data_IF_238144579082
#
_entry.id   IF_238144579082
#
_cell.length_a   1.000
_cell.length_b   1.000
_cell.length_c   1.000
_cell.angle_alpha   90.00
_cell.angle_beta   90.00
_cell.angle_gamma   90.00
#
_symmetry.space_group_name_H-M   'P 1'
#
loop_
_entity.id
_entity.type
_entity.pdbx_description
1 polymer ?
#
# COMPACT_ATOMS: atom_id res chain seq x y z
N UNK A 1 15.78 -7.31 23.12
CA UNK A 1 13.95 -6.51 22.83
C UNK A 1 14.54 -4.90 22.45
N UNK A 2 13.74 -5.42 21.05
CA UNK A 2 13.52 -4.55 19.96
C UNK A 2 12.67 -3.61 20.24
N UNK A 3 12.32 -2.63 19.78
CA UNK A 3 11.33 -1.43 19.79
C UNK A 3 10.76 -1.26 18.61
N UNK A 4 12.01 -0.81 17.81
CA UNK A 4 11.82 -0.75 16.06
C UNK A 4 12.70 -0.98 15.73
N UNK A 5 12.28 -1.65 13.47
CA UNK A 5 13.58 -1.75 12.85
C UNK A 5 13.86 0.16 12.09
N UNK A 6 15.29 0.21 12.37
CA UNK A 6 15.72 1.36 11.71
C UNK A 6 16.59 0.83 10.68
N UNK A 7 15.33 0.94 9.12
CA UNK A 7 16.11 0.59 8.33
C UNK A 7 17.06 1.65 7.23
N UNK A 8 16.72 3.02 7.65
CA UNK A 8 17.60 4.37 7.04
C UNK A 8 18.91 4.14 7.01
N UNK A 9 20.01 3.29 7.38
CA UNK A 9 21.44 3.21 7.06
C UNK A 9 22.27 4.18 7.99
N UNK A 10 21.68 4.85 8.95
CA UNK A 10 22.42 6.52 9.43
C UNK A 10 22.48 6.24 10.61
N UNK A 11 24.00 6.37 11.12
CA UNK A 11 24.44 5.75 12.34
C UNK A 11 25.75 7.01 12.04
N UNK A 12 24.79 8.31 12.79
CA UNK A 12 25.12 9.64 13.08
C UNK A 12 25.06 10.06 14.22
N UNK A 13 24.83 9.41 15.24
CA UNK A 13 24.16 10.03 16.50
C UNK A 13 24.90 8.84 17.34
N UNK A 14 25.68 8.99 18.54
CA UNK A 14 26.01 7.95 19.46
C UNK A 14 24.27 6.73 19.62
N UNK A 15 23.65 7.54 20.13
CA UNK A 15 22.29 6.55 20.11
C UNK A 15 22.18 5.61 18.76
N UNK A 16 22.27 5.75 17.46
CA UNK A 16 22.23 5.25 16.30
C UNK A 16 23.73 4.53 15.77
N UNK A 17 24.20 4.73 16.67
CA UNK A 17 25.89 3.84 17.20
C UNK A 17 25.63 2.89 17.32
N UNK A 18 24.77 2.97 18.82
CA UNK A 18 24.77 1.89 19.64
C UNK A 18 24.07 0.83 19.25
N UNK A 19 22.85 1.54 18.58
CA UNK A 19 21.93 0.56 17.88
C UNK A 19 22.32 -0.12 16.70
N UNK A 20 23.75 0.20 16.48
CA UNK A 20 24.11 -0.80 15.00
C UNK A 20 24.35 -1.86 15.17
N UNK A 21 23.99 -3.02 14.50
CA UNK A 21 23.52 -4.16 14.36
C UNK A 21 23.36 -4.84 15.85
N UNK A 22 22.29 -4.04 16.66
CA UNK A 22 21.67 -4.49 17.64
C UNK A 22 20.60 -6.11 17.36
N UNK A 23 20.00 -6.04 15.85
CA UNK A 23 19.04 -7.07 15.14
C UNK A 23 19.61 -7.42 14.74
N UNK A 24 19.74 -9.36 14.38
CA UNK A 24 19.89 -9.82 13.18
C UNK A 24 18.49 -10.79 12.68
N UNK A 25 18.55 -9.84 11.28
CA UNK A 25 17.09 -10.83 10.58
C UNK A 25 17.52 -11.95 9.64
N UNK A 26 16.38 -13.34 9.97
CA UNK A 26 16.46 -14.20 8.86
C UNK A 26 15.35 -14.45 8.04
N UNK A 27 15.36 -14.34 6.71
CA UNK A 27 14.52 -14.43 5.53
C UNK A 27 14.45 -15.76 5.41
N UNK A 28 13.43 -16.96 5.08
CA UNK A 28 13.85 -17.94 4.21
C UNK A 28 12.36 -18.36 3.44
N UNK A 29 12.65 -17.71 2.07
CA UNK A 29 11.25 -18.29 1.26
C UNK A 29 11.32 -19.25 0.11
N UNK A 30 10.01 -19.17 -0.51
CA UNK A 30 10.14 -20.03 -1.72
C UNK A 30 8.92 -19.30 -2.49
N UNK A 31 8.97 -19.58 -3.75
CA UNK A 31 8.00 -19.11 -4.90
C UNK A 31 7.84 -19.84 -5.64
N UNK A 32 6.31 -20.76 -5.90
CA UNK A 32 6.70 -21.56 -7.33
C UNK A 32 5.03 -20.96 -8.40
N UNK A 33 5.89 -20.77 -9.24
CA UNK A 33 4.95 -20.03 -10.48
C UNK A 33 4.78 -21.55 -11.73
N UNK A 34 3.39 -20.97 -12.17
CA UNK A 34 2.43 -22.13 -13.29
C UNK A 34 2.03 -20.96 -13.73
N UNK A 35 2.64 -20.99 -15.10
CA UNK A 35 2.78 -20.32 -16.27
C UNK A 35 2.46 -20.76 -17.90
N UNK A 36 1.15 -19.83 -18.00
CA UNK A 36 0.90 -20.22 -19.70
C UNK A 36 1.16 -19.27 -20.32
N UNK A 37 0.42 -19.31 -21.89
CA UNK A 37 0.30 -18.45 -22.45
C UNK A 37 -0.18 -17.28 -21.83
N UNK A 38 -1.62 -17.23 -21.52
CA UNK A 38 -2.61 -16.53 -21.09
C UNK A 38 -2.49 -16.08 -19.68
N UNK A 39 -2.31 -17.26 -18.84
CA UNK A 39 -2.40 -17.64 -17.28
C UNK A 39 -1.67 -17.87 -16.35
N UNK A 40 -0.79 -17.20 -15.57
CA UNK A 40 0.03 -16.88 -14.52
C UNK A 40 -0.40 -17.37 -13.12
N UNK A 41 -0.21 -18.38 -12.15
CA UNK A 41 -0.64 -18.78 -11.07
C UNK A 41 1.01 -18.61 -10.28
N UNK A 42 0.38 -18.35 -9.28
CA UNK A 42 1.91 -17.95 -8.26
C UNK A 42 1.50 -18.29 -6.59
N UNK A 43 2.38 -18.97 -6.39
CA UNK A 43 2.09 -19.72 -4.69
C UNK A 43 3.42 -19.42 -3.80
N UNK A 44 3.27 -18.64 -2.79
CA UNK A 44 4.70 -18.04 -2.28
C UNK A 44 4.18 -18.59 -0.67
N UNK A 45 5.23 -18.63 0.05
CA UNK A 45 5.48 -18.57 1.43
C UNK A 45 7.08 -17.91 1.80
N UNK A 46 6.82 -17.07 2.93
CA UNK A 46 7.64 -16.78 3.61
C UNK A 46 7.77 -16.40 4.80
N UNK A 47 8.63 -16.84 6.14
CA UNK A 47 9.41 -17.31 7.29
C UNK A 47 10.00 -15.95 7.54
N UNK A 48 10.22 -15.02 8.50
CA UNK A 48 10.79 -14.03 8.42
C UNK A 48 11.16 -14.14 10.18
N UNK A 49 12.51 -14.17 10.79
CA UNK A 49 12.58 -14.58 11.93
C UNK A 49 13.76 -13.32 12.06
N UNK A 50 13.67 -12.68 13.77
CA UNK A 50 14.40 -12.25 14.37
C UNK A 50 15.04 -12.99 15.61
N UNK A 51 16.50 -12.80 16.05
CA UNK A 51 17.30 -13.16 16.87
C UNK A 51 17.20 -12.13 18.30
N UNK A 52 15.96 -11.39 18.07
CA UNK A 52 15.06 -10.87 19.76
C UNK A 52 14.08 -10.66 19.65
N UNK A 53 13.43 -10.44 20.40
CA UNK A 53 11.83 -10.45 20.78
C UNK A 53 11.91 -8.95 19.94
N UNK A 54 10.31 -8.91 19.72
CA UNK A 54 9.95 -7.33 18.88
C UNK A 54 9.14 -7.02 20.11
N UNK A 55 9.75 -5.92 20.82
CA UNK A 55 8.59 -5.58 21.81
C UNK A 55 8.38 -4.22 21.26
N UNK A 56 6.95 -3.91 20.98
CA UNK A 56 7.04 -2.47 20.64
C UNK A 56 6.09 -1.62 21.39
N UNK A 57 6.22 -0.64 22.10
CA UNK A 57 5.36 0.48 23.08
C UNK A 57 3.62 0.16 22.23
N UNK A 58 2.78 -0.77 22.07
CA UNK A 58 1.72 -0.66 21.92
C UNK A 58 0.50 0.47 22.30
N UNK A 59 -0.19 0.82 21.53
CA UNK A 59 -0.88 1.76 21.98
C UNK A 59 -1.94 1.50 21.06
N UNK A 60 -3.26 1.76 21.61
CA UNK A 60 -4.52 1.60 20.97
C UNK A 60 -4.66 1.71 18.95
N UNK A 61 -4.15 2.32 18.60
CA UNK A 61 -4.17 2.48 17.21
C UNK A 61 -2.96 1.46 16.64
N UNK A 62 -2.46 1.25 17.30
CA UNK A 62 -1.15 0.36 16.75
C UNK A 62 -0.96 -1.10 17.41
N UNK A 63 -1.96 -1.60 18.39
CA UNK A 63 -2.05 -2.87 19.32
C UNK A 63 -2.26 -4.23 18.26
N UNK A 64 -2.23 -4.03 16.89
CA UNK A 64 -2.42 -5.43 15.81
C UNK A 64 -0.92 -5.28 15.02
N UNK A 65 0.13 -4.59 15.63
CA UNK A 65 1.27 -4.40 14.72
C UNK A 65 2.30 -5.90 15.40
N UNK A 66 2.57 -6.22 14.81
CA UNK A 66 3.36 -7.70 15.06
C UNK A 66 4.59 -7.44 15.83
N UNK A 67 4.41 -7.94 16.92
CA UNK A 67 5.19 -7.87 18.03
C UNK A 67 5.39 -9.38 18.53
N UNK A 68 6.47 -10.01 17.75
CA UNK A 68 7.01 -11.31 17.92
C UNK A 68 8.34 -11.44 16.91
N UNK A 69 9.02 -12.35 17.48
CA UNK A 69 10.43 -12.96 16.89
C UNK A 69 10.20 -13.50 15.51
N UNK A 70 8.82 -13.71 15.37
CA UNK A 70 8.80 -14.48 13.71
C UNK A 70 7.07 -14.34 13.14
N UNK A 71 7.47 -13.67 11.76
CA UNK A 71 6.22 -13.79 11.07
C UNK A 71 6.33 -14.87 9.72
N UNK A 72 5.28 -15.20 9.35
CA UNK A 72 4.93 -16.37 8.64
C UNK A 72 3.80 -15.93 7.58
N UNK A 73 3.92 -15.69 6.10
CA UNK A 73 3.29 -15.68 5.68
C UNK A 73 2.99 -16.69 4.63
N UNK A 74 1.52 -16.76 3.97
CA UNK A 74 1.58 -17.26 2.53
C UNK A 74 0.86 -16.84 1.92
N UNK A 75 1.21 -16.83 0.50
CA UNK A 75 0.13 -15.75 -0.70
C UNK A 75 -0.10 -16.61 -2.24
N UNK A 76 -0.78 -16.51 -2.65
CA UNK A 76 -1.04 -16.87 -4.05
C UNK A 76 -1.25 -15.73 -4.58
N UNK A 77 -0.97 -15.49 -6.18
CA UNK A 77 -1.00 -14.45 -7.09
C UNK A 77 -2.12 -15.02 -8.21
N UNK A 78 -1.82 -14.30 -9.49
CA UNK A 78 -2.63 -14.66 -10.30
C UNK A 78 -2.53 -13.05 -11.57
N UNK A 79 -2.40 -13.76 -12.30
CA UNK A 79 -2.46 -12.72 -13.82
C UNK A 79 -3.08 -13.28 -14.96
N UNK A 80 -4.15 -13.02 -15.77
CA UNK A 80 -4.29 -13.60 -16.77
C UNK A 80 -5.12 -12.29 -17.84
N UNK A 81 -4.67 -12.85 -19.40
CA UNK A 81 -4.75 -11.84 -20.54
C UNK A 81 -5.98 -12.50 -21.13
N UNK A 82 -7.17 -11.19 -21.36
CA UNK A 82 -8.11 -11.86 -21.94
C UNK A 82 -8.46 -11.27 -22.87
N UNK A 83 -8.60 -11.14 -24.07
CA UNK A 83 -8.18 -10.32 -25.23
C UNK A 83 -7.29 -8.93 -24.95
N UNK A 84 -8.34 -7.71 -24.72
CA UNK A 84 -7.48 -6.34 -24.29
C UNK A 84 -7.69 -6.36 -22.34
N UNK A 85 -7.85 -7.31 -22.13
CA UNK A 85 -8.51 -7.22 -20.40
C UNK A 85 -7.21 -7.88 -20.10
N UNK A 86 -6.61 -7.25 -18.80
CA UNK A 86 -5.19 -8.00 -17.85
C UNK A 86 -5.73 -8.07 -16.34
N UNK A 87 -6.39 -8.78 -16.29
CA UNK A 87 -6.44 -9.15 -14.38
C UNK A 87 -5.55 -10.23 -14.02
N UNK A 88 -5.23 -9.47 -12.74
CA UNK A 88 -4.17 -9.55 -11.62
C UNK A 88 -4.82 -9.55 -10.15
N UNK A 89 -4.08 -10.52 -9.42
CA UNK A 89 -4.26 -10.22 -7.90
C UNK A 89 -3.15 -10.86 -7.74
N UNK A 90 -3.50 -10.63 -5.77
CA UNK A 90 -2.40 -11.54 -4.91
C UNK A 90 -3.04 -11.53 -3.54
N UNK A 91 -3.37 -12.70 -3.10
CA UNK A 91 -3.66 -12.09 -1.65
C UNK A 91 -2.84 -12.95 -0.93
N UNK A 92 -2.30 -12.82 0.14
CA UNK A 92 -1.65 -13.25 1.41
C UNK A 92 -2.47 -13.71 3.22
N UNK A 93 -1.93 -14.48 3.46
CA UNK A 93 -2.68 -14.44 4.72
C UNK A 93 -1.23 -14.98 5.65
N UNK A 94 -0.99 -14.01 6.57
CA UNK A 94 -0.53 -14.15 8.02
C UNK A 94 -0.82 -15.46 8.71
N UNK A 95 0.97 -16.05 9.83
CA UNK A 95 0.23 -16.93 10.28
C UNK A 95 -0.48 -16.45 11.64
N UNK A 96 -0.64 -15.20 11.89
CA UNK A 96 -1.90 -14.76 12.81
C UNK A 96 -3.39 -14.94 12.88
N UNK A 97 -3.70 -15.33 11.63
CA UNK A 97 -4.99 -15.18 10.89
C UNK A 97 -5.49 -14.01 9.94
N UNK A 98 -4.26 -13.15 10.15
CA UNK A 98 -4.48 -11.56 9.39
C UNK A 98 -4.94 -11.89 7.67
N UNK A 99 -5.53 -11.35 7.00
CA UNK A 99 -5.09 -11.70 5.54
C UNK A 99 -5.30 -9.81 4.65
N UNK A 100 -4.76 -9.99 3.82
CA UNK A 100 -4.85 -9.18 2.77
C UNK A 100 -4.47 -9.38 1.04
N UNK A 101 -5.27 -8.43 0.50
CA UNK A 101 -5.84 -8.94 -1.14
C UNK A 101 -5.63 -7.87 -1.67
N UNK A 102 -5.14 -7.85 -3.10
CA UNK A 102 -4.97 -6.87 -3.82
C UNK A 102 -5.45 -7.00 -5.32
N UNK A 103 -6.63 -6.81 -6.02
CA UNK A 103 -7.06 -7.27 -7.20
C UNK A 103 -7.46 -6.54 -8.12
N UNK A 104 -7.27 -6.59 -9.50
CA UNK A 104 -6.77 -5.08 -10.72
C UNK A 104 -7.45 -5.84 -11.61
N UNK A 105 -8.42 -4.97 -12.70
CA UNK A 105 -8.20 -5.37 -14.17
C UNK A 105 -7.50 -3.76 -14.77
N UNK A 106 -7.07 -4.52 -15.91
CA UNK A 106 -6.64 -3.08 -16.72
C UNK A 106 -7.00 -3.56 -18.16
N UNK A 107 -7.87 -2.48 -18.90
CA UNK A 107 -8.08 -2.84 -20.09
C UNK A 107 -7.93 -1.73 -20.97
N UNK A 108 -7.09 -1.67 -22.35
CA UNK A 108 -7.34 -1.04 -23.31
C UNK A 108 -8.28 -0.94 -24.11
N UNK A 109 -9.59 0.01 -24.01
CA UNK A 109 -10.59 -0.28 -24.46
C UNK A 109 -10.49 0.06 -26.29
N UNK A 110 -9.45 0.88 -27.08
CA UNK A 110 -9.14 1.18 -28.19
C UNK A 110 -8.12 1.72 -28.12
N UNK A 111 -7.51 2.05 -29.17
CA UNK A 111 -5.69 3.19 -29.27
C UNK A 111 -5.98 4.34 -28.66
N UNK A 112 -7.05 5.15 -28.00
CA UNK A 112 -6.73 5.90 -27.61
C UNK A 112 -7.05 5.75 -26.09
N UNK A 113 -7.65 5.38 -25.49
CA UNK A 113 -8.61 5.02 -24.24
C UNK A 113 -8.06 3.54 -23.34
N UNK A 114 -7.39 3.81 -22.30
CA UNK A 114 -7.27 2.34 -21.61
C UNK A 114 -7.52 3.25 -20.29
N UNK A 115 -8.54 2.18 -18.80
CA UNK A 115 -8.80 2.00 -17.77
C UNK A 115 -7.83 1.03 -17.18
N UNK A 116 -8.06 1.94 -15.50
CA UNK A 116 -7.64 0.49 -14.83
C UNK A 116 -8.52 0.97 -13.51
N UNK A 117 -8.89 -0.57 -12.96
CA UNK A 117 -9.53 -0.96 -11.81
C UNK A 117 -8.99 -1.56 -10.54
N UNK A 118 -8.21 -1.04 -9.76
CA UNK A 118 -7.62 -1.92 -8.66
C UNK A 118 -8.60 -1.76 -7.44
N UNK A 119 -9.32 -2.89 -6.46
CA UNK A 119 -9.35 -2.67 -5.32
C UNK A 119 -8.28 -3.90 -4.57
N UNK A 120 -8.19 -2.93 -3.13
CA UNK A 120 -7.17 -3.33 -2.14
C UNK A 120 -8.48 -3.02 -0.86
N UNK A 121 -7.88 -4.73 -0.01
CA UNK A 121 -8.11 -4.79 1.64
C UNK A 121 -7.13 -5.66 2.44
N UNK A 122 -6.88 -4.98 3.31
CA UNK A 122 -5.77 -5.41 4.11
C UNK A 122 -6.30 -5.51 5.61
N UNK A 123 -6.28 -6.80 6.37
CA UNK A 123 -6.83 -6.30 7.65
C UNK A 123 -6.15 -5.66 8.76
N UNK A 124 -6.61 -5.63 9.87
CA UNK A 124 -5.60 -4.69 11.06
C UNK A 124 -4.59 -5.51 11.29
N UNK A 125 -4.65 -6.49 11.54
CA UNK A 125 -3.42 -7.56 11.96
C UNK A 125 -2.99 -8.80 10.98
N UNK A 126 -3.18 -7.98 9.86
CA UNK A 126 -2.54 -8.83 8.56
C UNK A 126 -0.92 -8.18 8.56
N UNK A 127 0.21 -9.23 9.10
CA UNK A 127 1.30 -9.01 8.89
C UNK A 127 1.95 -9.64 7.40
N UNK A 128 2.98 -8.62 6.92
CA UNK A 128 3.72 -8.80 5.53
C UNK A 128 4.76 -7.93 5.54
N UNK A 129 5.99 -8.55 6.46
CA UNK A 129 6.85 -7.13 6.69
C UNK A 129 8.02 -6.94 5.63
N UNK A 130 8.11 -7.73 4.31
CA UNK A 130 8.51 -7.65 3.33
C UNK A 130 7.08 -7.53 2.26
N UNK A 131 6.06 -6.84 2.75
CA UNK A 131 5.14 -6.70 2.02
C UNK A 131 4.96 -4.98 1.37
N UNK A 132 4.99 -4.63 0.12
CA UNK A 132 4.81 -3.69 -0.67
C UNK A 132 3.37 -3.66 -1.06
N UNK A 133 2.48 -3.78 -1.24
CA UNK A 133 1.36 -3.41 -2.31
C UNK A 133 1.10 -2.38 -2.33
N UNK A 134 -0.07 -2.30 -3.45
CA UNK A 134 -0.41 -1.08 -3.69
C UNK A 134 -1.84 -0.18 -2.64
N UNK A 135 -1.21 0.62 -1.66
CA UNK A 135 -2.36 0.98 -0.44
C UNK A 135 -1.61 2.69 -0.12
N UNK A 136 -2.20 3.49 -0.04
CA UNK A 136 -2.41 4.74 0.85
C UNK A 136 -1.42 4.51 2.11
N UNK A 137 -1.78 4.04 3.11
CA UNK A 137 -0.81 4.05 4.77
C UNK A 137 0.81 3.26 4.02
N UNK A 138 1.15 3.23 4.98
CA UNK A 138 2.61 2.75 5.21
C UNK A 138 3.08 1.54 5.59
N UNK A 139 1.96 0.67 5.81
CA UNK A 139 1.82 -0.71 6.17
C UNK A 139 0.58 -1.47 5.46
N UNK A 140 0.57 -2.35 4.80
CA UNK A 140 -0.63 -3.62 4.34
C UNK A 140 -1.29 -3.53 5.64
N UNK A 141 -1.74 -3.03 6.21
CA UNK A 141 -2.75 -3.39 7.36
C UNK A 141 -4.05 -2.07 7.55
N UNK A 142 -4.85 -2.37 8.30
CA UNK A 142 -5.92 -1.68 8.22
C UNK A 142 -6.70 -0.90 7.12
N UNK A 143 -6.65 -1.47 6.16
CA UNK A 143 -6.62 -0.24 4.83
C UNK A 143 -7.73 -0.96 3.84
N UNK A 144 -8.52 -0.32 3.08
CA UNK A 144 -9.74 -1.09 2.36
C UNK A 144 -9.48 -0.04 1.35
N UNK A 145 -9.87 -0.15 0.06
CA UNK A 145 -9.76 0.83 -0.87
C UNK A 145 -10.28 0.42 -2.43
N UNK A 146 -10.33 1.21 -3.18
CA UNK A 146 -10.69 1.07 -4.55
C UNK A 146 -10.61 2.22 -5.33
N UNK A 147 -9.14 2.08 -6.48
CA UNK A 147 -8.77 3.10 -7.16
C UNK A 147 -9.08 2.87 -8.55
N UNK A 148 -9.85 4.20 -8.95
CA UNK A 148 -10.12 4.34 -10.59
C UNK A 148 -9.18 4.90 -11.57
N UNK A 149 -8.07 4.40 -12.41
CA UNK A 149 -7.41 5.27 -13.50
C UNK A 149 -8.07 5.30 -14.75
N UNK A 150 -7.81 6.20 -15.54
CA UNK A 150 -8.13 6.31 -17.06
C UNK A 150 -6.73 6.95 -17.62
N UNK A 151 -6.00 6.38 -18.84
CA UNK A 151 -5.23 7.32 -19.55
C UNK A 151 -6.08 7.44 -20.84
N UNK A 152 -6.31 8.60 -21.34
CA UNK A 152 -6.72 8.70 -22.50
C UNK A 152 -5.46 9.69 -23.80
N UNK A 153 -5.56 9.17 -24.71
CA UNK A 153 -5.02 10.17 -25.95
C UNK A 153 -5.74 10.96 -26.69
N UNK A 154 -5.62 12.33 -26.69
CA UNK A 154 -6.54 12.87 -27.62
C UNK A 154 -6.08 12.77 -28.99
N UNK A 155 -4.87 13.12 -28.80
CA UNK A 155 -4.15 12.67 -30.46
C UNK A 155 -2.42 12.25 -30.10
N UNK A 156 -1.63 12.79 -31.24
CA UNK A 156 -0.41 12.19 -31.32
C UNK A 156 0.46 12.90 -30.35
N UNK A 157 -0.15 14.01 -29.95
CA UNK A 157 0.80 15.36 -29.14
C UNK A 157 0.25 15.60 -27.85
N UNK A 158 -0.99 15.49 -27.61
CA UNK A 158 -2.00 15.58 -26.29
C UNK A 158 -2.49 14.26 -25.81
N UNK A 159 -2.12 13.98 -24.36
CA UNK A 159 -2.37 12.97 -23.03
C UNK A 159 -3.09 13.29 -21.96
N UNK A 160 -3.90 12.83 -21.34
CA UNK A 160 -4.84 13.06 -20.28
C UNK A 160 -4.36 11.98 -19.38
N UNK A 161 -3.56 11.73 -17.93
CA UNK A 161 -3.90 10.94 -17.18
C UNK A 161 -4.83 11.28 -16.40
N UNK A 162 -5.64 10.30 -15.34
CA UNK A 162 -6.44 10.93 -14.31
C UNK A 162 -6.49 9.58 -13.34
N UNK A 163 -6.75 9.77 -12.38
CA UNK A 163 -7.44 8.85 -11.63
C UNK A 163 -8.17 9.39 -10.62
N UNK A 164 -9.14 8.64 -9.67
CA UNK A 164 -9.55 8.46 -8.45
C UNK A 164 -9.23 7.54 -7.28
N UNK A 165 -9.09 7.91 -5.97
CA UNK A 165 -8.79 6.61 -5.07
C UNK A 165 -9.57 6.99 -4.15
N UNK A 166 -10.32 5.48 -3.79
CA UNK A 166 -11.39 5.89 -2.43
C UNK A 166 -10.10 4.82 -1.52
N UNK A 167 -10.15 5.80 0.09
CA UNK A 167 -10.01 4.50 0.83
C UNK A 167 -10.59 4.68 2.21
N UNK A 168 -10.82 3.64 3.36
CA UNK A 168 -11.06 2.90 4.43
C UNK A 168 -10.61 2.73 5.35
N UNK A 169 -10.33 3.15 6.61
CA UNK A 169 -9.43 2.43 7.78
C UNK A 169 -10.60 1.96 8.96
N UNK A 170 -10.51 0.86 9.08
CA UNK A 170 -11.68 0.69 10.13
C UNK A 170 -11.31 -0.07 11.43
N UNK A 171 -10.01 0.67 11.43
CA UNK A 171 -9.27 0.71 12.80
C UNK A 171 -8.79 1.99 13.10
N UNK A 172 -8.47 2.40 14.24
CA UNK A 172 -7.79 3.85 14.75
C UNK A 172 -6.01 4.09 13.75
N UNK A 173 -5.44 5.12 13.97
CA UNK A 173 -4.90 5.94 13.08
C UNK A 173 -4.01 6.24 13.66
N UNK A 174 -2.22 6.48 13.95
CA UNK A 174 -1.69 7.77 14.16
C UNK A 174 -2.30 9.08 14.29
N UNK A 175 -2.41 9.49 15.22
CA UNK A 175 -3.35 11.04 15.29
C UNK A 175 -4.56 10.65 14.16
N UNK A 176 -5.43 9.50 14.53
CA UNK A 176 -6.78 9.43 14.15
C UNK A 176 -7.58 8.38 15.29
N UNK A 177 -8.33 9.20 16.02
CA UNK A 177 -8.97 7.61 16.98
C UNK A 177 -10.15 7.90 16.60
N UNK A 178 -10.43 7.90 15.41
CA UNK A 178 -11.90 6.54 14.89
C UNK A 178 -11.84 5.92 13.47
N UNK A 179 -12.05 5.31 13.38
CA UNK A 179 -12.38 4.78 12.03
C UNK A 179 -12.59 6.02 11.29
N UNK A 180 -11.81 5.95 10.14
CA UNK A 180 -11.67 7.28 8.73
C UNK A 180 -11.90 6.87 7.38
N UNK A 181 -11.98 8.13 6.28
CA UNK A 181 -12.06 7.84 5.41
C UNK A 181 -10.74 8.93 4.87
N UNK A 182 -10.54 8.37 3.32
CA UNK A 182 -9.52 9.14 2.36
C UNK A 182 -10.10 9.35 0.86
N UNK A 183 -9.69 10.21 0.17
CA UNK A 183 -9.94 10.37 -1.25
C UNK A 183 -8.99 10.93 -1.72
N UNK A 184 -8.02 10.67 -2.84
CA UNK A 184 -7.09 11.40 -3.91
C UNK A 184 -7.95 11.47 -5.03
N UNK A 185 -7.61 12.43 -5.91
CA UNK A 185 -7.35 12.74 -7.52
C UNK A 185 -6.18 13.31 -7.74
N UNK A 186 -6.52 13.21 -8.96
CA UNK A 186 -5.21 13.46 -9.89
C UNK A 186 -5.76 13.37 -11.12
N UNK A 187 -5.81 14.63 -11.76
CA UNK A 187 -5.38 14.62 -13.37
C UNK A 187 -4.11 15.21 -14.34
N UNK A 188 -3.43 15.44 -14.97
CA UNK A 188 -2.66 15.59 -15.43
C UNK A 188 -2.85 15.80 -17.12
N UNK A 189 -2.95 17.09 -17.66
CA UNK A 189 -2.59 17.14 -18.90
C UNK A 189 -1.48 17.10 -19.81
N UNK A 190 -0.98 16.14 -20.40
CA UNK A 190 0.78 16.55 -21.11
C UNK A 190 0.24 16.61 -22.78
N UNK A 191 1.46 17.54 -22.93
CA UNK A 191 1.23 18.16 -24.59
C UNK A 191 2.82 17.69 -24.58
N UNK A 192 2.94 17.17 -25.95
CA UNK A 192 4.29 16.94 -26.95
C UNK A 192 4.65 17.14 -27.72
N UNK A 193 4.80 17.77 -27.88
CA UNK A 193 5.01 18.96 -29.35
C UNK A 193 5.86 17.99 -30.24
N UNK A 194 6.90 17.76 -29.45
CA UNK A 194 8.21 17.01 -30.42
C UNK A 194 8.84 15.92 -29.34
N UNK A 195 9.51 14.99 -29.97
CA UNK A 195 10.25 13.64 -28.88
C UNK A 195 11.24 14.58 -27.74
N UNK A 196 11.63 15.66 -28.03
CA UNK A 196 12.79 16.28 -27.12
C UNK A 196 12.01 17.46 -26.21
N UNK A 197 10.57 17.81 -26.55
CA UNK A 197 10.00 18.34 -25.39
C UNK A 197 8.83 17.92 -25.11
N UNK A 198 8.39 17.77 -23.89
CA UNK A 198 7.30 17.74 -22.96
C UNK A 198 7.03 18.53 -22.16
N UNK A 199 6.03 19.28 -22.10
CA UNK A 199 4.94 20.05 -21.33
C UNK A 199 3.94 19.53 -20.35
N UNK A 200 3.82 19.73 -19.18
CA UNK A 200 2.62 18.93 -18.29
C UNK A 200 1.95 20.15 -17.38
N UNK A 201 0.27 19.75 -17.15
CA UNK A 201 0.27 20.29 -15.87
C UNK A 201 -0.92 19.31 -15.63
N UNK A 202 -0.63 19.28 -13.73
CA UNK A 202 -1.08 18.58 -12.94
C UNK A 202 -1.96 18.87 -12.13
N UNK A 203 -2.92 18.34 -11.83
CA UNK A 203 -4.26 19.03 -10.30
C UNK A 203 -4.05 17.63 -9.38
N UNK A 204 -3.94 17.48 -8.50
CA UNK A 204 -4.28 16.98 -7.50
C UNK A 204 -4.43 17.51 -6.01
N UNK A 205 -5.72 16.69 -5.64
CA UNK A 205 -6.73 17.10 -4.67
C UNK A 205 -6.55 15.48 -3.47
N UNK A 206 -6.01 15.82 -2.27
CA UNK A 206 -6.05 14.82 -1.58
C UNK A 206 -6.83 15.37 -0.32
N UNK A 207 -8.06 14.59 0.74
CA UNK A 207 -8.45 15.01 1.23
C UNK A 207 -8.48 13.43 2.47
N UNK A 208 -8.14 13.48 4.03
CA UNK A 208 -7.81 12.85 4.52
C UNK A 208 -8.16 12.95 5.97
N UNK A 209 -8.60 12.46 6.70
CA UNK A 209 -9.13 12.35 8.27
C UNK A 209 -8.10 12.43 9.16
N UNK A 210 -8.47 13.91 9.94
CA UNK A 210 -7.17 14.08 11.03
C UNK A 210 -7.89 14.58 12.48
N UNK A 211 -7.70 14.13 13.75
CA UNK A 211 -7.88 14.45 14.97
C UNK A 211 -7.89 16.03 14.92
N UNK A 212 -9.27 16.53 15.46
CA UNK A 212 -9.22 18.21 15.46
C UNK A 212 -9.16 18.77 17.21
N UNK A 213 -8.35 19.05 17.44
CA UNK A 213 -8.33 19.69 19.56
C UNK A 213 -8.73 20.86 19.34
N UNK A 214 -10.21 20.99 19.71
CA UNK A 214 -10.57 22.53 20.38
C UNK A 214 -10.07 22.60 21.74
N UNK A 215 -9.48 23.57 22.02
CA UNK A 215 -8.62 23.93 22.79
C UNK A 215 -8.99 23.69 24.51
N UNK A 216 -10.28 23.46 24.12
CA UNK A 216 -10.95 23.25 25.53
C UNK A 216 -11.61 21.81 25.48
N UNK A 217 -11.88 21.02 25.01
CA UNK A 217 -12.44 19.28 24.52
C UNK A 217 -11.65 18.04 25.44
N UNK A 218 -11.72 17.44 26.31
CA UNK A 218 -11.46 16.45 26.40
C UNK A 218 -11.64 15.13 25.28
N UNK A 219 -12.29 15.31 24.54
CA UNK A 219 -12.99 14.95 23.01
C UNK A 219 -12.39 15.33 21.69
N UNK A 220 -11.52 14.55 21.33
CA UNK A 220 -10.60 14.55 19.75
C UNK A 220 -11.22 13.88 18.86
N UNK A 221 -12.38 14.81 18.03
CA UNK A 221 -13.11 14.05 16.54
C UNK A 221 -12.61 14.08 15.59
N UNK A 222 -12.02 12.95 14.73
CA UNK A 222 -11.47 12.88 13.34
C UNK A 222 -12.58 13.89 12.62
N UNK A 223 -11.83 14.73 11.89
CA UNK A 223 -12.49 15.86 10.56
C UNK A 223 -12.06 15.44 9.37
N UNK A 224 -12.68 15.75 8.41
CA UNK A 224 -11.86 15.74 6.93
C UNK A 224 -10.71 17.26 6.73
N UNK A 225 -9.57 16.78 6.34
CA UNK A 225 -8.50 17.54 5.85
C UNK A 225 -8.62 18.00 4.56
N UNK A 226 -8.40 18.75 3.59
CA UNK A 226 -8.14 18.57 2.16
C UNK A 226 -6.92 19.74 2.32
N UNK A 227 -6.20 18.89 1.26
CA UNK A 227 -5.00 19.67 0.35
C UNK A 227 -5.09 19.32 -0.84
#
# INVERSE_FOLDING_TARGET
>A
VVSSFQTSGFHRTPAELFDKDAISQQFTGAHLEWKTRRVQLGLSALDARWNSDVERNLQLYNQFELNSEQSQVAGMDYAAVIRNFNFFGETGLSSNGGWGTVNGVMAALNQALSIAVVNRHYERDFHSPLGNPFMEGSRPANESGTYIGAALRLNQKWYINTYADFYDYRWLKFAVDAPSQGRENLTQLTYKPSRRAEFYARWRTKSKWRNYSTGDAEITVPLPSDR
#
